data_IF_953324476144
#
_entry.id   IF_953324476144
#
_cell.length_a   1.000
_cell.length_b   1.000
_cell.length_c   1.000
_cell.angle_alpha   90.00
_cell.angle_beta   90.00
_cell.angle_gamma   90.00
#
_symmetry.space_group_name_H-M   'P 1'
#
loop_
_entity.id
_entity.type
_entity.pdbx_description
1 polymer ?
#
# COMPACT_ATOMS: atom_id res chain seq x y z
N UNK A 1 0.23 -14.35 -0.55
CA UNK A 1 0.25 -14.29 1.05
C UNK A 1 -0.60 -13.25 1.29
N UNK A 2 -1.03 -13.15 2.96
CA UNK A 2 -1.51 -12.35 3.54
C UNK A 2 -0.68 -10.96 4.34
N UNK A 3 -0.39 -10.17 4.35
CA UNK A 3 0.19 -8.83 4.56
C UNK A 3 -0.47 -7.75 5.24
N UNK A 4 -0.32 -7.40 6.65
CA UNK A 4 -1.31 -6.18 7.44
C UNK A 4 -0.18 -5.12 6.84
N UNK A 5 -1.05 -4.29 6.14
CA UNK A 5 -0.97 -2.94 6.15
C UNK A 5 -1.04 -1.28 7.34
N UNK A 6 -2.43 -1.56 7.54
CA UNK A 6 -2.47 -1.11 8.77
C UNK A 6 -3.89 -1.01 9.98
N UNK A 7 -3.90 -1.49 10.79
CA UNK A 7 -5.06 -1.13 12.34
C UNK A 7 -5.93 -2.65 11.42
N UNK A 8 -5.20 -3.60 11.39
CA UNK A 8 -6.25 -4.95 11.42
C UNK A 8 -6.65 -5.08 10.00
N UNK A 9 -6.26 -4.09 9.37
CA UNK A 9 -6.33 -4.02 7.32
C UNK A 9 -4.68 -4.95 6.84
N UNK A 10 -5.31 -6.01 6.10
CA UNK A 10 -4.66 -7.09 5.81
C UNK A 10 -5.21 -6.79 4.18
N UNK A 11 -3.79 -7.43 3.30
CA UNK A 11 -3.92 -7.29 2.09
C UNK A 11 -3.18 -8.67 1.71
N UNK A 12 -4.18 -9.24 0.50
CA UNK A 12 -3.61 -10.63 -0.28
C UNK A 12 -2.16 -9.85 -0.94
N UNK A 13 -1.06 -9.87 -1.25
CA UNK A 13 -0.03 -9.67 -2.21
C UNK A 13 -0.27 -10.46 -2.97
N UNK A 14 -0.74 -11.21 -3.91
CA UNK A 14 -1.06 -12.07 -4.92
C UNK A 14 -1.81 -11.03 -5.39
N UNK A 15 -2.87 -10.24 -5.07
CA UNK A 15 -3.84 -9.32 -6.22
C UNK A 15 -2.99 -7.75 -6.06
N UNK A 16 -1.76 -7.80 -5.84
CA UNK A 16 -1.23 -6.47 -5.56
C UNK A 16 -0.58 -6.14 -7.36
N UNK A 17 -1.15 -5.33 -7.68
CA UNK A 17 -1.05 -4.84 -8.79
C UNK A 17 -0.04 -3.49 -9.21
N UNK A 18 -0.15 -2.75 -8.31
CA UNK A 18 0.56 -1.88 -7.81
C UNK A 18 1.13 -0.90 -6.51
N UNK A 19 2.38 -0.15 -5.72
CA UNK A 19 2.21 0.49 -4.86
C UNK A 19 2.97 1.40 -5.48
N UNK A 20 2.63 2.70 -5.02
CA UNK A 20 2.85 3.92 -5.08
C UNK A 20 3.11 4.54 -3.98
N UNK A 21 4.26 5.77 -4.04
CA UNK A 21 4.62 6.81 -3.14
C UNK A 21 3.74 8.26 -3.35
N UNK A 22 3.35 8.62 -2.38
CA UNK A 22 3.54 10.50 -2.54
C UNK A 22 3.45 10.95 -1.79
N UNK A 23 4.67 12.15 -1.65
CA UNK A 23 4.74 12.91 -0.58
C UNK A 23 4.46 14.39 -0.73
N UNK A 24 3.69 14.56 -0.01
CA UNK A 24 2.99 15.91 0.09
C UNK A 24 4.57 16.99 1.09
N UNK A 25 5.00 17.88 0.14
CA UNK A 25 6.23 18.83 0.71
C UNK A 25 5.33 19.86 1.44
N UNK A 26 4.74 20.53 1.42
CA UNK A 26 3.21 21.66 1.94
C UNK A 26 3.46 20.22 3.78
N UNK A 27 3.18 19.17 4.05
CA UNK A 27 2.65 18.50 5.30
C UNK A 27 3.05 17.72 6.06
N UNK A 28 4.35 17.20 5.60
CA UNK A 28 5.84 16.13 6.19
C UNK A 28 5.07 14.58 5.70
N UNK A 29 3.98 14.57 4.86
CA UNK A 29 2.70 13.64 5.12
C UNK A 29 3.37 12.58 4.03
N UNK A 30 3.07 10.98 4.15
CA UNK A 30 3.63 10.64 2.82
C UNK A 30 2.64 9.37 3.28
N UNK A 31 1.79 9.11 1.90
CA UNK A 31 0.87 8.15 1.55
C UNK A 31 1.29 7.44 1.07
N UNK A 32 0.76 5.82 0.65
CA UNK A 32 0.98 4.99 0.34
C UNK A 32 -0.47 4.34 -0.13
N UNK A 33 -0.09 3.96 -1.64
CA UNK A 33 -1.31 3.73 -2.39
C UNK A 33 -1.30 2.48 -2.93
N UNK A 34 -2.14 1.61 -2.62
CA UNK A 34 -1.99 0.09 -3.06
C UNK A 34 -2.94 -0.37 -3.91
N UNK A 35 -2.91 -0.55 -4.86
CA UNK A 35 -4.14 -0.91 -6.05
C UNK A 35 -3.95 -2.23 -6.33
N UNK A 36 -5.24 -3.08 -5.84
CA UNK A 36 -5.37 -4.34 -5.67
C UNK A 36 -6.29 -5.01 -7.09
N UNK A 37 -6.14 -6.05 -7.37
CA UNK A 37 -6.86 -6.45 -8.78
C UNK A 37 -7.97 -7.60 -8.02
N UNK A 38 -9.29 -8.36 -7.68
CA UNK A 38 -9.52 -8.86 -7.69
C UNK A 38 -9.79 -10.12 -8.27
N UNK A 39 -9.85 -11.09 -8.03
CA UNK A 39 -9.81 -12.51 -8.93
C UNK A 39 -10.69 -12.35 -9.93
N UNK A 40 -11.48 -12.17 -9.55
CA UNK A 40 -12.45 -12.03 -10.46
C UNK A 40 -12.99 -11.04 -11.97
N UNK A 41 -11.83 -10.61 -12.35
CA UNK A 41 -12.25 -9.36 -13.52
C UNK A 41 -13.33 -8.03 -13.15
N UNK A 42 -13.59 -8.12 -11.36
CA UNK A 42 -14.09 -6.66 -11.19
C UNK A 42 -12.86 -5.33 -11.45
N UNK A 43 -13.14 -3.95 -11.12
CA UNK A 43 -12.48 -3.17 -11.01
C UNK A 43 -11.91 -2.75 -9.72
N UNK A 44 -10.53 -2.29 -10.45
CA UNK A 44 -9.22 -1.96 -8.81
C UNK A 44 -9.79 -1.75 -7.94
N UNK A 45 -9.18 -1.79 -6.81
CA UNK A 45 -9.85 -1.37 -5.32
C UNK A 45 -8.10 -0.51 -5.38
N UNK A 46 -8.08 1.10 -4.71
CA UNK A 46 -7.17 1.37 -4.53
C UNK A 46 -7.39 1.64 -2.98
N UNK A 47 -6.63 1.75 -2.23
CA UNK A 47 -6.24 1.81 -0.54
C UNK A 47 -5.14 3.01 -0.59
N UNK A 48 -5.42 3.55 0.42
CA UNK A 48 -4.66 4.29 0.83
C UNK A 48 -4.21 4.71 2.22
N UNK A 49 -2.77 4.41 2.52
CA UNK A 49 -2.00 4.08 3.82
C UNK A 49 -1.54 5.46 3.94
N UNK A 50 -2.14 6.30 5.08
CA UNK A 50 -0.98 7.40 5.69
C UNK A 50 -0.16 6.73 6.38
N UNK A 51 0.77 7.23 6.43
CA UNK A 51 2.40 7.17 6.90
C UNK A 51 3.06 7.98 7.68
N UNK A 52 3.77 8.28 9.12
CA UNK A 52 3.93 9.43 10.13
C UNK A 52 4.90 9.89 9.30
N UNK A 53 6.01 8.83 8.32
CA UNK A 53 7.11 9.14 7.87
C UNK A 53 7.67 8.79 6.36
N UNK A 54 8.37 8.82 6.02
CA UNK A 54 9.36 8.30 4.25
C UNK A 54 9.40 6.87 4.83
N UNK A 55 10.49 6.81 5.97
CA UNK A 55 10.95 5.61 6.42
C UNK A 55 9.73 4.46 7.15
N UNK A 56 8.79 4.82 7.17
CA UNK A 56 7.45 3.98 7.49
C UNK A 56 7.18 3.43 6.08
N UNK A 57 6.73 4.38 4.91
CA UNK A 57 6.26 3.93 4.13
C UNK A 57 7.01 3.31 2.94
N UNK A 58 8.49 3.68 3.37
CA UNK A 58 9.65 2.52 2.83
C UNK A 58 9.83 0.83 3.07
N UNK A 59 9.65 0.83 4.25
CA UNK A 59 9.07 -0.11 5.53
C UNK A 59 7.77 -1.11 4.56
N UNK A 60 7.16 -0.27 4.45
CA UNK A 60 5.63 -0.90 4.47
C UNK A 60 5.85 -1.26 2.51
N UNK A 61 6.29 -0.24 1.96
CA UNK A 61 6.48 -1.03 0.37
C UNK A 61 7.15 -1.91 0.48
N UNK A 62 8.60 -2.19 0.87
CA UNK A 62 9.54 -3.22 1.17
C UNK A 62 8.53 -4.65 0.99
N UNK A 63 8.08 -4.33 2.63
CA UNK A 63 7.02 -5.58 2.97
C UNK A 63 5.89 -6.06 2.03
N UNK A 64 5.64 -5.14 1.22
CA UNK A 64 4.53 -5.28 0.05
C UNK A 64 5.52 -6.13 -1.06
N UNK A 65 6.53 -6.10 -1.52
CA UNK A 65 6.99 -6.09 -2.88
C UNK A 65 8.19 -7.34 -2.67
N UNK A 66 8.38 -7.95 -1.49
CA UNK A 66 9.10 -8.91 -1.31
C UNK A 66 9.06 -10.12 -2.27
N UNK A 67 8.15 -10.31 -3.13
CA UNK A 67 7.34 -11.55 -4.07
C UNK A 67 7.53 -11.01 -5.07
#
# INVERSE_FOLDING_TARGET
MLVQIKDGLFVNTDFIVSVRKFEYEDSNEVRVVIDTLPSSNSRCSSFIVETASEAEANKLIESLNMF
#
